data_IF_442006235818
#
_entry.id   IF_442006235818
#
_cell.length_a   1.000
_cell.length_b   1.000
_cell.length_c   1.000
_cell.angle_alpha   90.00
_cell.angle_beta   90.00
_cell.angle_gamma   90.00
#
_symmetry.space_group_name_H-M   'P 1'
#
loop_
_entity.id
_entity.type
_entity.pdbx_description
1 polymer ?
#
# COMPACT_ATOMS: atom_id res chain seq x y z
N UNK A 1 48.48 -11.82 -31.39
CA UNK A 1 48.01 -11.89 -32.78
C UNK A 1 48.90 -13.04 -33.52
N UNK A 2 48.67 -14.24 -34.11
CA UNK A 2 47.17 -15.02 -34.47
C UNK A 2 46.40 -15.89 -34.36
N UNK A 3 44.84 -15.64 -34.14
CA UNK A 3 43.96 -16.16 -34.70
C UNK A 3 43.24 -17.30 -34.88
N UNK A 4 41.71 -17.68 -33.95
CA UNK A 4 40.77 -18.15 -35.04
C UNK A 4 40.65 -19.54 -34.96
N UNK A 5 39.28 -20.02 -34.19
CA UNK A 5 38.54 -21.02 -35.03
C UNK A 5 37.19 -20.68 -34.04
N UNK A 6 35.62 -20.66 -34.62
CA UNK A 6 34.56 -20.07 -34.14
C UNK A 6 34.18 -21.73 -34.19
N UNK A 7 32.72 -21.68 -34.26
CA UNK A 7 31.62 -22.90 -34.07
C UNK A 7 31.06 -23.20 -32.10
N UNK A 8 30.01 -23.14 -31.43
CA UNK A 8 28.65 -22.67 -32.41
C UNK A 8 28.07 -24.13 -31.85
N UNK A 9 27.08 -24.00 -31.03
CA UNK A 9 25.84 -24.76 -30.75
C UNK A 9 24.85 -24.37 -30.00
N UNK A 10 23.61 -23.45 -30.32
CA UNK A 10 22.11 -23.68 -29.76
C UNK A 10 21.78 -24.25 -28.57
N UNK A 11 21.18 -23.24 -27.59
CA UNK A 11 20.27 -23.21 -26.71
C UNK A 11 19.60 -24.64 -26.10
N UNK A 12 19.48 -24.86 -25.05
CA UNK A 12 18.43 -25.15 -24.49
C UNK A 12 18.16 -24.91 -23.25
N UNK A 13 16.43 -24.23 -23.29
CA UNK A 13 15.83 -23.66 -22.07
C UNK A 13 15.82 -23.96 -20.57
N UNK A 14 16.31 -23.21 -19.68
CA UNK A 14 15.93 -23.43 -18.98
C UNK A 14 14.98 -21.87 -18.00
N UNK A 15 14.24 -21.67 -18.40
CA UNK A 15 13.40 -20.54 -17.76
C UNK A 15 12.75 -20.79 -16.47
N UNK A 16 12.69 -22.11 -15.76
CA UNK A 16 12.30 -22.07 -13.90
C UNK A 16 14.00 -21.76 -13.39
N UNK A 17 14.63 -22.02 -13.76
CA UNK A 17 16.00 -21.86 -13.20
C UNK A 17 16.74 -20.57 -12.66
N UNK A 18 16.82 -20.05 -13.95
CA UNK A 18 17.20 -18.50 -13.95
C UNK A 18 16.83 -17.65 -12.99
N UNK A 19 15.25 -17.50 -12.78
CA UNK A 19 15.00 -17.08 -11.63
C UNK A 19 15.10 -17.16 -10.18
N UNK A 20 14.99 -18.95 -10.05
CA UNK A 20 15.32 -18.86 -8.31
C UNK A 20 17.01 -18.39 -8.01
N UNK A 21 17.28 -18.46 -8.90
CA UNK A 21 19.08 -18.32 -8.74
C UNK A 21 19.25 -16.01 -8.66
N UNK A 22 18.58 -15.64 -9.62
CA UNK A 22 18.72 -14.07 -9.63
C UNK A 22 17.89 -13.64 -8.52
N UNK A 23 16.70 -14.81 -7.74
CA UNK A 23 15.87 -14.07 -6.80
C UNK A 23 17.19 -14.36 -5.32
N UNK A 24 18.18 -15.05 -5.34
CA UNK A 24 18.66 -15.46 -4.27
C UNK A 24 19.99 -14.48 -4.25
N UNK A 25 20.62 -14.24 -5.26
CA UNK A 25 21.93 -13.23 -5.62
C UNK A 25 21.14 -11.57 -5.43
N UNK A 26 19.89 -11.59 -5.55
CA UNK A 26 19.24 -9.99 -5.27
C UNK A 26 19.04 -9.52 -3.98
N UNK A 27 18.67 -10.86 -3.61
CA UNK A 27 18.69 -11.28 -1.83
C UNK A 27 19.71 -11.96 -1.12
N UNK A 28 20.48 -11.13 -0.55
CA UNK A 28 21.58 -12.37 0.30
C UNK A 28 21.25 -12.36 1.15
N UNK A 29 21.73 -13.62 2.09
CA UNK A 29 21.34 -13.79 3.49
C UNK A 29 21.56 -13.07 4.30
N UNK A 30 20.90 -12.55 5.33
CA UNK A 30 21.61 -10.85 6.20
C UNK A 30 22.16 -11.57 7.68
N UNK A 31 23.09 -11.04 7.84
CA UNK A 31 23.53 -11.31 9.32
C UNK A 31 22.97 -10.67 9.91
N UNK A 32 22.35 -11.15 11.62
CA UNK A 32 21.77 -10.63 12.73
C UNK A 32 22.37 -9.94 13.54
N UNK A 33 22.19 -8.49 13.88
CA UNK A 33 22.80 -7.42 14.38
C UNK A 33 21.79 -6.93 15.83
N UNK A 34 22.35 -6.60 16.72
CA UNK A 34 21.67 -6.34 18.13
C UNK A 34 20.17 -5.33 17.90
N UNK A 35 20.34 -5.25 16.79
CA UNK A 35 18.99 -3.91 16.50
C UNK A 35 18.27 -4.30 15.68
N UNK A 36 18.53 -5.58 14.77
CA UNK A 36 17.83 -5.65 14.12
C UNK A 36 16.62 -6.17 14.38
N UNK A 37 14.96 -5.98 14.16
CA UNK A 37 13.64 -6.13 14.48
C UNK A 37 13.99 -7.99 14.05
N UNK A 38 13.16 -8.85 14.57
CA UNK A 38 13.24 -10.17 15.04
C UNK A 38 11.86 -10.63 13.43
N UNK A 39 12.03 -11.47 13.04
CA UNK A 39 10.61 -11.24 11.86
C UNK A 39 9.46 -11.51 12.64
N UNK A 40 9.81 -12.14 13.84
CA UNK A 40 8.42 -11.62 14.19
C UNK A 40 8.15 -10.28 14.43
N UNK A 41 8.70 -9.49 14.78
CA UNK A 41 8.55 -7.89 15.20
C UNK A 41 8.14 -7.57 14.10
N UNK A 42 9.27 -7.95 12.69
CA UNK A 42 8.72 -7.65 11.94
C UNK A 42 7.65 -7.46 11.39
N UNK A 43 6.62 -8.60 11.22
CA UNK A 43 5.70 -9.33 11.50
C UNK A 43 4.37 -8.34 11.67
N UNK A 44 4.75 -8.20 13.40
CA UNK A 44 3.53 -7.59 13.89
C UNK A 44 3.60 -6.00 13.44
N UNK A 45 4.99 -5.69 13.38
CA UNK A 45 4.92 -3.97 12.78
C UNK A 45 4.07 -3.66 11.53
N UNK A 46 4.16 -4.85 10.79
CA UNK A 46 3.38 -5.23 9.53
C UNK A 46 2.30 -4.59 9.55
N UNK A 47 1.52 -5.98 10.19
CA UNK A 47 0.64 -6.23 10.59
C UNK A 47 -0.58 -5.01 11.62
N UNK A 48 0.42 -4.16 12.17
CA UNK A 48 -0.29 -3.18 12.87
C UNK A 48 -0.22 -1.76 11.95
N UNK A 49 0.62 -1.71 10.61
CA UNK A 49 0.15 -0.81 9.86
C UNK A 49 -0.36 -1.48 8.36
N UNK A 50 -0.80 -2.51 8.71
CA UNK A 50 -1.82 -3.20 7.97
C UNK A 50 -3.02 -2.54 8.26
N UNK A 51 -3.44 -2.63 9.29
CA UNK A 51 -4.91 -2.15 10.41
C UNK A 51 -5.24 -1.05 10.11
N UNK A 52 -5.04 -0.28 9.17
CA UNK A 52 -5.39 0.81 8.98
C UNK A 52 -7.20 1.04 9.17
N UNK A 53 -7.70 2.29 8.94
CA UNK A 53 -9.06 2.92 8.93
C UNK A 53 -10.02 2.35 7.73
N UNK A 54 -9.02 1.48 6.47
CA UNK A 54 -9.71 1.13 5.67
C UNK A 54 -10.27 0.10 6.17
N UNK A 55 -9.27 -1.07 6.92
CA UNK A 55 -10.03 -1.97 7.36
C UNK A 55 -11.75 -1.93 7.67
N UNK A 56 -12.11 -0.67 8.50
CA UNK A 56 -13.56 -0.71 9.10
C UNK A 56 -14.09 -0.37 7.68
N UNK A 57 -14.12 0.19 6.68
CA UNK A 57 -14.92 0.30 5.63
C UNK A 57 -14.69 -0.65 4.97
N UNK A 58 -13.86 -1.86 5.17
CA UNK A 58 -14.46 -3.74 4.45
C UNK A 58 -15.24 -4.25 4.33
N UNK A 59 -16.47 -4.02 5.56
CA UNK A 59 -17.68 -4.52 5.78
C UNK A 59 -18.97 -3.44 4.73
N UNK A 60 -18.82 -2.51 4.86
CA UNK A 60 -19.43 -1.73 3.72
C UNK A 60 -18.94 -1.58 2.72
N UNK A 61 -18.32 -2.43 1.87
CA UNK A 61 -17.70 -2.78 0.54
C UNK A 61 -18.24 -3.84 0.40
N UNK A 62 -18.26 -4.70 1.45
CA UNK A 62 -18.86 -6.51 1.24
C UNK A 62 -20.66 -6.00 1.32
N UNK A 63 -21.06 -4.81 1.71
CA UNK A 63 -22.77 -4.65 1.98
C UNK A 63 -22.73 -4.05 0.17
N UNK A 64 -22.02 -4.07 -0.23
CA UNK A 64 -22.45 -3.13 -1.79
C UNK A 64 -22.25 -3.95 -2.83
N UNK A 65 -20.67 -5.01 -2.87
CA UNK A 65 -20.91 -6.14 -4.11
C UNK A 65 -21.41 -7.15 -3.82
N UNK A 66 -21.70 -7.76 -2.21
CA UNK A 66 -22.53 -8.86 -1.99
C UNK A 66 -21.07 -10.07 -1.15
N UNK A 67 -21.85 -10.99 -0.58
CA UNK A 67 -20.11 -11.48 0.21
C UNK A 67 -19.72 -12.59 -0.78
N UNK A 68 -19.92 -13.11 -1.67
CA UNK A 68 -19.51 -14.28 -2.51
C UNK A 68 -19.17 -13.28 -3.37
N UNK A 69 -19.73 -12.63 -4.48
CA UNK A 69 -18.91 -12.11 -5.30
C UNK A 69 -17.73 -10.60 -4.79
N UNK A 70 -17.85 -9.75 -4.00
CA UNK A 70 -16.73 -9.67 -2.98
C UNK A 70 -15.58 -10.15 -2.19
N UNK A 71 -16.32 -11.97 -1.83
CA UNK A 71 -15.02 -12.51 -1.46
C UNK A 71 -13.85 -12.68 -2.67
N UNK A 72 -14.51 -13.25 -3.98
CA UNK A 72 -13.51 -13.65 -5.21
C UNK A 72 -13.05 -12.44 -5.53
N UNK A 73 -13.55 -10.81 -5.51
CA UNK A 73 -13.13 -9.94 -6.28
C UNK A 73 -12.04 -9.43 -5.03
N UNK A 74 -12.36 -9.49 -3.89
CA UNK A 74 -10.76 -9.10 -2.85
C UNK A 74 -9.90 -10.15 -2.92
N UNK A 75 -9.85 -10.92 -3.32
CA UNK A 75 -8.88 -12.21 -3.26
C UNK A 75 -7.75 -11.59 -5.09
N UNK A 76 -8.91 -11.53 -5.71
CA UNK A 76 -8.26 -11.11 -6.90
C UNK A 76 -7.55 -9.72 -7.11
N UNK A 77 -8.34 -8.97 -6.48
CA UNK A 77 -7.71 -7.56 -6.26
C UNK A 77 -6.80 -7.72 -5.22
N UNK A 78 -6.24 -8.62 -4.41
CA UNK A 78 -5.27 -8.79 -3.76
C UNK A 78 -3.94 -8.87 -3.99
N UNK A 79 -4.25 -10.35 -4.81
CA UNK A 79 -3.05 -10.93 -5.95
C UNK A 79 -2.55 -9.58 -7.12
N UNK A 80 -3.22 -8.82 -7.16
CA UNK A 80 -2.92 -8.36 -8.71
C UNK A 80 -2.29 -7.10 -7.55
N UNK A 81 -2.57 -6.54 -6.76
CA UNK A 81 -1.43 -5.42 -5.97
C UNK A 81 -0.38 -5.73 -5.18
N UNK A 82 -0.30 -7.04 -4.86
CA UNK A 82 1.04 -7.68 -4.50
C UNK A 82 1.81 -8.13 -5.41
N UNK A 83 1.31 -8.74 -6.66
CA UNK A 83 2.05 -8.66 -7.97
C UNK A 83 2.68 -7.59 -8.36
N UNK A 84 2.23 -6.31 -8.47
CA UNK A 84 2.44 -5.44 -8.47
C UNK A 84 3.23 -4.64 -7.96
N UNK A 85 3.54 -4.82 -6.63
CA UNK A 85 4.01 -4.60 -5.76
C UNK A 85 5.69 -5.44 -5.72
N UNK A 86 5.64 -6.56 -5.76
CA UNK A 86 6.76 -7.29 -5.75
C UNK A 86 7.55 -6.89 -7.16
N UNK A 87 6.56 -6.27 -8.66
CA UNK A 87 7.61 -6.26 -9.85
C UNK A 87 8.01 -5.19 -9.83
N UNK A 88 7.37 -3.69 -9.00
CA UNK A 88 8.40 -2.21 -8.46
C UNK A 88 9.40 -2.67 -7.48
N UNK A 89 9.10 -3.79 -6.45
CA UNK A 89 10.72 -3.38 -5.68
C UNK A 89 11.41 -4.27 -6.47
N UNK A 90 11.45 -5.39 -7.29
CA UNK A 90 12.29 -6.19 -8.26
C UNK A 90 13.15 -4.64 -8.77
N UNK A 91 12.03 -4.30 -10.16
CA UNK A 91 12.79 -3.13 -10.45
C UNK A 91 13.43 -2.24 -9.81
N UNK A 92 13.08 -1.61 -8.71
CA UNK A 92 13.95 -0.67 -7.44
C UNK A 92 15.06 -1.38 -7.45
N UNK A 93 15.28 -2.40 -6.85
CA UNK A 93 16.68 -2.79 -7.15
C UNK A 93 17.48 -3.30 -7.68
N UNK A 94 16.95 -3.92 -9.08
CA UNK A 94 17.58 -3.84 -10.34
C UNK A 94 18.01 -2.65 -10.67
N UNK A 95 17.71 -1.62 -10.82
CA UNK A 95 18.21 -0.52 -11.31
C UNK A 95 18.54 0.10 -10.34
N UNK A 96 18.59 0.02 -8.58
CA UNK A 96 19.60 0.20 -7.48
C UNK A 96 21.42 -0.17 -7.85
N UNK A 97 21.12 -1.66 -8.02
CA UNK A 97 22.57 -2.70 -8.34
C UNK A 97 22.98 -1.93 -9.66
N UNK A 98 22.67 -1.64 -10.86
CA UNK A 98 23.10 -1.01 -11.85
C UNK A 98 23.51 0.05 -12.00
N UNK A 99 22.81 1.14 -10.95
CA UNK A 99 23.06 2.29 -10.98
C UNK A 99 24.22 2.54 -10.08
N UNK A 100 24.65 1.85 -8.89
CA UNK A 100 25.27 1.88 -7.72
C UNK A 100 25.13 3.20 -6.79
N UNK A 101 23.69 2.96 -6.78
CA UNK A 101 22.86 3.75 -5.81
C UNK A 101 21.79 3.08 -4.63
N UNK A 102 22.50 3.21 -3.01
CA UNK A 102 21.39 2.35 -2.33
C UNK A 102 19.81 2.95 -2.15
N UNK A 103 19.69 4.08 -2.83
CA UNK A 103 18.85 4.88 -2.50
C UNK A 103 17.92 5.13 -4.20
N UNK A 104 16.85 5.00 -4.17
CA UNK A 104 16.06 5.59 -5.47
C UNK A 104 14.73 6.10 -5.37
N UNK A 105 14.19 7.08 -5.32
CA UNK A 105 12.68 7.31 -5.55
C UNK A 105 12.17 6.49 -6.39
N UNK A 106 10.57 6.16 -5.95
CA UNK A 106 9.73 5.75 -6.61
C UNK A 106 9.78 6.03 -8.23
N UNK A 107 9.56 7.38 -8.28
CA UNK A 107 9.72 8.24 -9.86
C UNK A 107 11.12 8.17 -10.43
N UNK A 108 11.83 8.10 -9.88
CA UNK A 108 13.66 7.62 -10.41
C UNK A 108 13.34 6.72 -11.26
N UNK A 109 12.95 5.46 -10.43
CA UNK A 109 12.74 4.18 -10.79
C UNK A 109 12.09 4.24 -11.96
N UNK A 110 11.19 4.74 -12.11
CA UNK A 110 9.93 4.63 -13.30
C UNK A 110 10.73 5.82 -14.56
N UNK A 111 11.64 6.80 -14.33
CA UNK A 111 12.68 7.21 -15.29
C UNK A 111 13.66 6.35 -15.87
N UNK A 112 14.04 5.63 -14.71
CA UNK A 112 15.02 4.71 -15.31
C UNK A 112 14.51 3.35 -15.93
N UNK A 113 14.06 2.92 -15.33
CA UNK A 113 13.03 1.67 -16.07
C UNK A 113 12.77 2.09 -17.80
N UNK A 114 11.97 3.24 -17.68
CA UNK A 114 11.87 3.75 -19.03
C UNK A 114 13.01 4.10 -19.76
N UNK A 115 14.12 4.99 -19.46
CA UNK A 115 15.42 4.70 -19.87
C UNK A 115 15.91 3.97 -20.19
N UNK A 116 15.93 2.73 -19.59
CA UNK A 116 16.65 1.66 -20.05
C UNK A 116 15.57 0.62 -20.52
N UNK A 117 14.63 1.09 -21.26
CA UNK A 117 13.59 0.29 -22.37
C UNK A 117 13.57 0.86 -23.62
N UNK A 118 13.37 0.38 -24.78
CA UNK A 118 13.22 0.36 -25.90
C UNK A 118 12.96 1.72 -26.73
N UNK A 119 13.80 1.98 -27.91
CA UNK A 119 14.86 2.88 -28.08
C UNK A 119 13.18 4.35 -28.30
N UNK A 120 12.80 3.67 -28.60
CA UNK A 120 11.22 4.93 -28.47
C UNK A 120 10.29 5.67 -27.67
N UNK A 121 10.56 4.95 -26.35
CA UNK A 121 9.83 5.09 -25.29
C UNK A 121 10.94 5.45 -24.10
N UNK A 122 12.63 5.48 -24.56
CA UNK A 122 13.50 5.66 -23.82
C UNK A 122 13.77 7.45 -23.73
N UNK A 123 13.14 7.69 -25.01
CA UNK A 123 13.29 9.21 -25.08
C UNK A 123 12.31 9.84 -24.08
N UNK A 124 11.43 10.00 -23.68
CA UNK A 124 10.40 10.28 -22.54
C UNK A 124 10.65 9.77 -21.57
N UNK A 125 11.60 9.78 -20.92
CA UNK A 125 11.61 8.88 -19.26
C UNK A 125 11.46 10.11 -18.08
N UNK A 126 11.27 11.39 -18.51
CA UNK A 126 11.15 12.61 -17.98
C UNK A 126 9.86 13.02 -17.63
N UNK A 127 9.15 12.60 -19.11
CA UNK A 127 7.69 12.88 -19.00
C UNK A 127 7.13 11.77 -18.37
N UNK A 128 7.31 10.93 -17.75
CA UNK A 128 6.55 9.70 -17.21
C UNK A 128 6.95 9.61 -15.94
N UNK A 129 8.49 10.37 -15.61
CA UNK A 129 8.62 10.28 -14.03
C UNK A 129 7.43 11.53 -13.28
N UNK A 130 7.44 12.86 -14.55
CA UNK A 130 6.25 13.61 -13.89
C UNK A 130 4.87 13.15 -13.94
N UNK A 131 4.26 12.25 -14.59
CA UNK A 131 2.89 11.70 -14.90
C UNK A 131 3.16 10.89 -13.37
N UNK A 132 4.20 9.86 -13.01
CA UNK A 132 4.16 9.28 -12.05
C UNK A 132 3.81 10.42 -10.54
N UNK A 133 4.58 11.47 -10.42
CA UNK A 133 4.72 12.11 -9.09
C UNK A 133 3.04 12.73 -8.93
N UNK A 134 2.91 13.04 -10.41
CA UNK A 134 1.40 13.83 -10.62
C UNK A 134 0.50 12.50 -9.88
N UNK A 135 0.85 11.07 -10.64
CA UNK A 135 -0.29 10.56 -10.41
C UNK A 135 -0.12 9.95 -9.14
N UNK A 136 0.77 9.57 -8.64
CA UNK A 136 0.98 9.42 -6.37
C UNK A 136 0.29 10.58 -5.88
N UNK A 137 0.04 11.83 -6.30
CA UNK A 137 0.08 12.90 -5.29
C UNK A 137 -1.59 12.73 -5.73
N UNK A 138 -1.92 12.60 -6.81
CA UNK A 138 -3.74 12.77 -7.48
C UNK A 138 -4.58 11.73 -6.50
N UNK A 139 -3.47 10.33 -6.27
CA UNK A 139 -4.11 9.26 -5.66
C UNK A 139 -4.21 9.18 -4.05
N UNK A 140 -3.16 9.83 -3.64
CA UNK A 140 -2.84 10.72 -2.06
C UNK A 140 -4.48 11.32 -1.88
N UNK A 141 -4.49 12.43 -2.53
CA UNK A 141 -5.61 13.10 -2.18
C UNK A 141 -6.94 12.44 -2.44
N UNK A 142 -6.83 11.52 -3.83
CA UNK A 142 -8.07 10.38 -3.20
C UNK A 142 -8.52 9.60 -2.12
N UNK A 143 -7.28 9.32 -1.87
CA UNK A 143 -7.64 8.30 -0.20
C UNK A 143 -8.35 9.53 0.96
N UNK A 144 -7.47 11.04 0.88
CA UNK A 144 -7.98 11.77 1.72
C UNK A 144 -9.19 12.07 1.29
N UNK A 145 -10.04 12.16 -0.07
CA UNK A 145 -11.37 12.37 0.42
C UNK A 145 -12.62 11.18 0.24
N UNK A 146 -11.62 9.97 0.03
CA UNK A 146 -12.22 9.10 0.75
C UNK A 146 -12.67 9.10 1.76
N UNK A 147 -11.24 9.14 2.82
CA UNK A 147 -11.67 9.30 4.37
C UNK A 147 -12.66 9.93 5.11
N UNK A 148 -12.43 11.24 4.53
CA UNK A 148 -13.50 12.96 4.85
C UNK A 148 -15.26 11.85 4.87
N UNK A 149 -15.27 11.19 3.40
CA UNK A 149 -16.68 10.93 2.90
C UNK A 149 -16.80 9.43 4.06
N UNK A 150 -16.05 8.85 4.50
CA UNK A 150 -16.23 7.83 5.12
C UNK A 150 -16.78 8.54 6.72
N UNK A 151 -16.05 9.42 7.03
CA UNK A 151 -15.83 9.56 8.43
C UNK A 151 -17.03 10.30 8.92
N UNK A 152 -17.74 11.53 7.61
CA UNK A 152 -19.04 11.95 7.37
C UNK A 152 -19.75 10.99 7.24
N UNK A 153 -20.08 10.05 7.35
CA UNK A 153 -21.18 8.66 7.09
C UNK A 153 -21.11 8.64 8.35
N UNK A 154 -20.37 8.08 9.13
CA UNK A 154 -20.27 7.70 10.80
C UNK A 154 -20.61 9.07 11.61
N UNK A 155 -20.30 10.17 11.32
CA UNK A 155 -20.46 10.86 12.12
C UNK A 155 -22.60 11.65 11.67
N UNK A 156 -22.32 11.86 10.88
CA UNK A 156 -23.88 11.59 10.14
C UNK A 156 -25.05 10.40 10.61
N UNK A 157 -24.49 8.87 10.65
CA UNK A 157 -25.18 7.80 10.99
C UNK A 157 -25.04 8.23 13.07
N UNK A 158 -24.41 8.64 13.46
CA UNK A 158 -24.13 8.75 15.11
C UNK A 158 -25.62 9.62 15.53
N UNK A 159 -25.47 10.84 14.61
CA UNK A 159 -26.32 12.12 15.32
C UNK A 159 -27.60 11.53 14.49
N UNK A 160 -27.53 11.23 13.75
CA UNK A 160 -29.11 10.61 13.26
C UNK A 160 -29.81 10.06 14.39
N UNK A 161 -29.02 8.90 14.89
CA UNK A 161 -30.01 8.04 15.25
C UNK A 161 -29.68 8.72 17.41
N UNK A 162 -28.89 9.84 17.74
CA UNK A 162 -28.93 10.35 18.80
C UNK A 162 -29.66 11.64 19.34
N UNK A 163 -29.83 12.48 17.82
CA UNK A 163 -30.41 13.94 18.23
C UNK A 163 -31.34 13.78 17.09
N UNK A 164 -31.98 14.89 17.18
CA UNK A 164 -33.56 14.99 15.88
C UNK A 164 -32.65 15.79 15.24
N UNK A 165 -31.48 16.62 15.51
CA UNK A 165 -30.95 17.37 14.31
C UNK A 165 -30.57 16.51 12.90
N UNK A 166 -31.47 16.61 11.82
CA UNK A 166 -30.85 16.08 10.68
C UNK A 166 -30.71 17.06 9.58
N UNK A 167 -28.86 17.03 9.69
CA UNK A 167 -28.07 17.83 8.83
C UNK A 167 -27.82 16.98 6.99
N UNK A 168 -28.00 17.21 6.57
CA UNK A 168 -27.69 16.67 5.00
C UNK A 168 -26.18 16.81 5.06
N UNK A 169 -25.50 15.17 4.66
CA UNK A 169 -24.06 14.64 4.58
C UNK A 169 -23.07 16.22 4.22
N UNK A 170 -23.62 16.48 3.47
CA UNK A 170 -22.23 17.62 2.45
C UNK A 170 -22.01 18.98 3.64
N UNK A 171 -23.25 19.30 4.66
CA UNK A 171 -22.30 19.85 5.91
C UNK A 171 -21.87 19.23 6.66
N UNK A 172 -22.26 17.64 7.08
CA UNK A 172 -21.36 17.19 8.08
C UNK A 172 -19.65 17.28 7.32
N UNK A 173 -19.46 16.62 5.66
CA UNK A 173 -18.42 16.83 5.20
C UNK A 173 -17.82 17.95 5.30
N UNK A 174 -18.48 19.21 4.89
CA UNK A 174 -17.68 20.64 5.17
C UNK A 174 -17.06 21.15 6.59
N UNK A 175 -18.24 20.34 7.82
CA UNK A 175 -17.82 21.03 9.02
C UNK A 175 -16.90 19.87 9.58
N UNK A 176 -16.49 19.04 9.01
CA UNK A 176 -15.21 17.91 9.80
C UNK A 176 -13.75 18.50 8.62
N UNK A 177 -14.04 19.26 7.27
CA UNK A 177 -13.30 19.40 6.51
C UNK A 177 -12.00 20.84 7.54
N UNK A 178 -12.66 21.41 7.91
CA UNK A 178 -12.55 22.73 9.34
C UNK A 178 -11.65 22.09 9.94
N UNK A 179 -11.64 20.98 11.18
CA UNK A 179 -11.05 20.86 11.88
C UNK A 179 -9.60 19.98 11.28
N UNK A 180 -10.15 19.02 10.31
CA UNK A 180 -9.11 18.26 9.76
C UNK A 180 -8.29 19.18 8.81
N UNK A 181 -8.41 20.54 8.27
CA UNK A 181 -7.20 21.32 8.09
C UNK A 181 -6.43 21.62 9.32
N UNK A 182 -7.06 22.23 10.07
CA UNK A 182 -6.28 22.65 11.81
C UNK A 182 -5.15 21.49 12.05
N UNK A 183 -5.66 20.43 11.68
CA UNK A 183 -4.54 19.18 12.63
C UNK A 183 -3.49 18.98 11.81
N UNK A 184 -3.92 19.64 10.18
CA UNK A 184 -3.11 19.43 8.64
C UNK A 184 -1.94 20.06 8.81
N UNK A 185 -1.86 21.48 9.93
CA UNK A 185 -1.85 22.79 9.40
C UNK A 185 -0.03 22.60 10.74
N UNK A 186 -0.45 21.64 11.59
CA UNK A 186 0.52 21.04 12.68
C UNK A 186 2.00 20.11 11.46
N UNK A 187 2.87 21.36 12.03
CA UNK A 187 4.19 20.60 10.80
C UNK A 187 4.59 19.85 12.04
N UNK A 188 4.87 20.15 13.21
CA UNK A 188 5.45 19.54 14.41
C UNK A 188 4.80 17.85 14.66
N UNK A 189 5.40 16.97 13.59
CA UNK A 189 5.02 15.23 13.76
C UNK A 189 4.83 15.14 15.14
N UNK A 190 6.09 15.06 15.93
CA UNK A 190 6.17 14.72 17.40
C UNK A 190 5.14 15.00 18.14
N UNK A 191 4.33 16.16 18.33
CA UNK A 191 3.08 16.48 18.72
C UNK A 191 1.75 15.45 18.58
N UNK A 192 2.38 15.05 17.32
CA UNK A 192 0.87 13.90 16.69
C UNK A 192 1.30 12.65 17.25
N UNK A 193 2.31 12.19 17.59
CA UNK A 193 3.08 10.60 18.12
C UNK A 193 2.24 10.42 19.31
N UNK A 194 1.62 11.15 20.24
CA UNK A 194 0.61 10.59 21.68
C UNK A 194 0.03 10.47 21.07
N UNK A 195 -1.18 11.56 20.02
CA UNK A 195 -2.57 11.50 19.46
C UNK A 195 -2.60 9.77 18.91
N UNK A 196 -1.36 9.08 17.78
CA UNK A 196 -1.22 8.62 17.13
C UNK A 196 -1.41 6.92 18.13
N UNK A 197 -0.76 7.33 19.29
CA UNK A 197 -0.73 6.01 20.24
C UNK A 197 -1.99 5.80 20.89
N UNK A 198 -2.58 6.29 20.91
CA UNK A 198 -4.55 6.91 21.69
C UNK A 198 -5.37 5.88 20.23
N UNK A 199 -4.79 6.64 19.18
CA UNK A 199 -5.94 6.33 17.63
C UNK A 199 -5.56 4.75 17.53
N UNK A 200 -4.18 4.77 17.51
CA UNK A 200 -4.24 3.08 17.62
C UNK A 200 -4.84 2.43 18.65
N UNK A 201 -4.96 2.72 19.76
CA UNK A 201 -5.21 1.81 20.81
C UNK A 201 -7.02 1.94 21.16
N UNK A 202 -7.26 2.81 20.67
CA UNK A 202 -8.52 2.95 20.00
C UNK A 202 -9.51 1.75 19.11
N UNK A 203 -8.61 1.83 17.96
CA UNK A 203 -8.78 1.14 16.57
C UNK A 203 -8.98 -0.25 17.23
N UNK A 204 -7.89 -0.45 17.70
CA UNK A 204 -7.51 -2.14 17.93
C UNK A 204 -9.14 -2.67 19.11
N UNK A 205 -9.75 -1.72 19.73
CA UNK A 205 -10.83 -1.81 20.84
C UNK A 205 -12.05 -2.06 19.78
N UNK A 206 -12.36 -1.10 18.77
CA UNK A 206 -13.06 -0.97 17.59
C UNK A 206 -13.07 -2.43 17.02
N UNK A 207 -12.05 -2.68 16.43
CA UNK A 207 -11.70 -4.08 15.80
C UNK A 207 -12.23 -5.60 16.93
N UNK A 208 -11.75 -5.26 18.00
CA UNK A 208 -12.34 -6.21 18.91
C UNK A 208 -14.11 -6.10 19.56
N UNK A 209 -14.47 -5.18 19.61
CA UNK A 209 -16.07 -4.35 19.24
C UNK A 209 -16.52 -5.61 17.93
N UNK A 210 -15.67 -5.35 16.96
CA UNK A 210 -16.54 -5.65 16.08
C UNK A 210 -16.01 -7.50 15.77
N UNK A 211 -15.18 -7.98 15.98
CA UNK A 211 -15.03 -9.38 15.70
C UNK A 211 -16.02 -9.98 17.00
N UNK A 212 -16.50 -9.39 18.52
CA UNK A 212 -17.23 -9.81 19.66
C UNK A 212 -18.52 -9.48 19.10
N UNK A 213 -19.00 -9.11 18.26
CA UNK A 213 -20.28 -8.46 17.40
C UNK A 213 -20.62 -9.97 16.28
N UNK A 214 -19.41 -10.06 15.40
CA UNK A 214 -19.13 -11.18 14.26
C UNK A 214 -19.41 -12.68 14.83
N UNK A 215 -19.11 -12.83 16.04
CA UNK A 215 -18.86 -14.13 16.64
C UNK A 215 -19.96 -15.06 17.30
N UNK A 216 -20.67 -13.33 18.13
CA UNK A 216 -22.10 -13.66 19.15
C UNK A 216 -23.50 -13.64 17.64
N UNK A 217 -23.26 -12.73 17.00
CA UNK A 217 -24.45 -12.57 15.89
C UNK A 217 -24.64 -13.42 14.64
N UNK A 218 -23.65 -14.24 14.49
CA UNK A 218 -24.17 -14.97 13.12
C UNK A 218 -25.00 -15.90 12.84
N UNK A 219 -25.70 -15.01 11.84
CA UNK A 219 -27.10 -14.70 11.21
C UNK A 219 -26.57 -16.09 9.71
N UNK A 220 -27.18 -17.16 9.38
CA UNK A 220 -27.08 -17.66 8.73
C UNK A 220 -26.70 -17.23 7.03
N UNK A 221 -25.49 -17.55 6.18
CA UNK A 221 -24.91 -16.78 5.30
C UNK A 221 -25.71 -17.05 3.75
N UNK A 222 -27.39 -17.45 3.72
CA UNK A 222 -28.02 -17.13 3.28
C UNK A 222 -28.99 -15.89 2.55
N UNK A 223 -29.21 -15.54 4.11
CA UNK A 223 -29.64 -13.77 4.28
C UNK A 223 -29.10 -13.04 3.53
N UNK A 224 -27.61 -13.29 3.11
CA UNK A 224 -26.88 -11.98 2.35
C UNK A 224 -27.15 -12.30 0.97
N UNK A 225 -27.23 -11.04 -0.19
CA UNK A 225 -27.24 -11.31 -1.42
C UNK A 225 -26.06 -11.68 -2.12
N UNK A 226 -25.89 -13.12 -2.50
CA UNK A 226 -24.71 -13.24 -3.22
C UNK A 226 -24.51 -12.76 -4.35
N UNK A 227 -24.80 -11.81 -5.04
CA UNK A 227 -24.64 -10.77 -6.22
C UNK A 227 -25.04 -9.05 -5.75
N UNK A 228 -24.37 -8.49 -5.15
CA UNK A 228 -24.67 -7.03 -5.52
C UNK A 228 -24.72 -6.56 -6.91
N UNK A 229 -25.32 -5.08 -6.59
CA UNK A 229 -25.80 -4.12 -7.78
C UNK A 229 -24.32 -3.80 -8.48
N UNK A 230 -24.39 -4.16 -10.15
CA UNK A 230 -23.43 -3.45 -10.80
C UNK A 230 -23.29 -2.16 -10.57
N UNK A 231 -24.01 -0.89 -10.50
CA UNK A 231 -23.70 -0.15 -10.15
C UNK A 231 -22.67 0.62 -9.06
N UNK A 232 -22.51 -0.07 -8.45
CA UNK A 232 -21.91 -0.38 -6.70
C UNK A 232 -20.77 -0.75 -6.66
N UNK A 233 -20.39 -1.45 -7.94
CA UNK A 233 -18.94 -2.41 -8.26
C UNK A 233 -17.54 -1.43 -7.97
N UNK A 234 -17.84 0.21 -8.69
CA UNK A 234 -16.69 0.80 -8.21
C UNK A 234 -16.65 1.51 -6.97
N UNK A 235 -18.07 1.83 -6.72
CA UNK A 235 -17.44 2.18 -5.09
C UNK A 235 -16.53 1.03 -3.77
N UNK A 236 -16.95 -0.21 -4.20
CA UNK A 236 -16.43 -1.58 -4.16
C UNK A 236 -14.94 -1.27 -3.86
N UNK A 237 -14.56 -1.78 -5.50
CA UNK A 237 -13.29 -1.62 -5.74
C UNK A 237 -12.74 0.11 -5.25
N UNK A 238 -13.02 0.80 -4.95
CA UNK A 238 -12.19 1.86 -4.49
C UNK A 238 -11.85 1.41 -2.73
N UNK A 239 -13.00 1.78 -2.36
CA UNK A 239 -12.76 0.93 -0.44
C UNK A 239 -11.80 -0.11 -0.32
N UNK A 240 -11.86 -1.09 -0.92
CA UNK A 240 -11.12 -2.27 -1.05
C UNK A 240 -9.47 -1.86 -1.27
N UNK A 241 -9.50 -1.12 -2.03
CA UNK A 241 -7.86 -0.65 -2.83
C UNK A 241 -7.40 0.48 -1.68
N UNK A 242 -8.46 1.18 -0.99
CA UNK A 242 -8.25 1.91 0.61
C UNK A 242 -7.52 1.09 1.81
N UNK A 243 -8.38 0.08 1.43
CA UNK A 243 -7.67 -0.95 2.47
C UNK A 243 -7.02 -1.67 2.56
N UNK A 244 -6.14 -1.91 1.23
CA UNK A 244 -4.68 -2.46 0.66
C UNK A 244 -3.94 -1.23 0.88
N UNK A 245 -3.90 -0.37 0.49
CA UNK A 245 -2.92 0.99 0.25
C UNK A 245 -1.62 0.45 1.29
N UNK A 246 -1.83 0.01 2.72
CA UNK A 246 -1.20 0.33 3.88
C UNK A 246 -0.44 -0.92 3.68
N UNK A 247 -0.48 -2.02 3.13
CA UNK A 247 0.77 -2.34 2.42
C UNK A 247 1.49 -2.23 1.32
N UNK A 248 1.31 -1.23 0.54
CA UNK A 248 2.31 -0.90 -0.31
C UNK A 248 3.25 0.36 0.42
N UNK A 249 3.05 0.78 1.38
CA UNK A 249 3.61 2.12 2.56
C UNK A 249 4.63 1.26 3.38
N UNK A 250 4.31 0.30 3.30
CA UNK A 250 5.45 -0.43 4.73
C UNK A 250 6.06 -1.08 3.99
N UNK A 251 6.05 -1.93 2.67
CA UNK A 251 6.76 -2.64 1.82
C UNK A 251 7.68 -1.61 1.23
N UNK A 252 7.41 -0.28 1.22
CA UNK A 252 8.18 0.61 0.66
C UNK A 252 9.37 1.25 1.70
N UNK A 253 8.76 1.30 2.88
CA UNK A 253 9.52 2.13 4.25
C UNK A 253 10.26 1.03 4.62
N UNK A 254 10.38 -0.16 4.28
CA UNK A 254 10.87 -1.19 4.75
C UNK A 254 12.18 -1.23 4.13
N UNK A 255 12.28 -0.97 3.02
CA UNK A 255 13.01 -0.68 1.58
C UNK A 255 13.80 0.40 1.63
N UNK A 256 13.29 1.91 2.32
CA UNK A 256 13.64 3.21 2.81
C UNK A 256 14.52 3.10 4.18
N UNK A 257 14.14 2.58 5.12
CA UNK A 257 15.18 2.52 6.20
C UNK A 257 15.80 2.17 6.23
N UNK A 258 16.44 0.68 5.58
CA UNK A 258 17.45 -0.23 5.24
C UNK A 258 18.66 0.70 4.14
N UNK A 259 18.10 1.94 3.95
CA UNK A 259 18.73 2.57 3.01
C UNK A 259 19.64 4.24 3.65
N UNK A 260 18.40 4.40 4.96
CA UNK A 260 18.62 5.84 5.63
C UNK A 260 20.05 5.03 6.60
N UNK A 261 20.23 3.93 6.42
CA UNK A 261 21.53 3.46 7.79
C UNK A 261 22.60 2.91 6.93
N UNK A 262 22.39 2.85 5.97
CA UNK A 262 23.79 2.32 4.63
C UNK A 262 24.28 3.86 4.71
N UNK A 263 23.62 5.27 4.48
CA UNK A 263 24.14 6.67 4.56
C UNK A 263 25.11 6.64 5.64
N UNK A 264 24.56 6.63 6.50
CA UNK A 264 25.34 6.85 7.95
C UNK A 264 26.51 6.35 8.62
N UNK A 265 26.76 5.01 7.86
CA UNK A 265 28.04 4.06 8.08
C UNK A 265 28.70 4.32 6.41
N UNK A 266 28.46 5.00 5.62
CA UNK A 266 29.89 5.52 4.91
C UNK A 266 30.35 6.87 5.25
N UNK A 267 30.30 7.68 6.17
CA UNK A 267 30.43 8.43 6.74
C UNK A 267 31.37 8.46 7.81
N UNK A 268 31.61 7.00 8.17
CA UNK A 268 32.14 6.79 9.53
C UNK A 268 32.99 5.78 9.50
N UNK A 269 33.76 5.51 7.53
CA UNK A 269 35.04 4.58 7.12
C UNK A 269 35.82 5.71 5.96
N UNK A 270 35.90 7.12 6.61
CA UNK A 270 36.84 7.47 6.20
C UNK A 270 37.13 8.62 7.17
#
# INVERSE_FOLDING_TARGET
>A
MPSVTENGVVASSSDGASVDYEEAYLFPERTKNANSLSPEQAFAHMVKAMLGTGLLSLPLAFKHAGLWLGLVLMVILCGICLYCMRLVVYAAHYICQRNGRDVIDYANVMRSAIESGPTWISIHGYFFKQLLNISMFCTQLGFCCVYFVFMADNIQSFFDVNTVIHLPKSVWMVLLLIPILSICSIRHLNKLAPFAFIANCLYLSAVCILLYFFFTHLKPSSDFPAIGEIKNIPLYFGTVLFAFEGVAVVWYKNLVYDVFILLALNKFMN
#
